data_IF_022194254351
#
_entry.id   IF_022194254351
#
_cell.length_a   1.000
_cell.length_b   1.000
_cell.length_c   1.000
_cell.angle_alpha   90.00
_cell.angle_beta   90.00
_cell.angle_gamma   90.00
#
_symmetry.space_group_name_H-M   'P 1'
#
loop_
_entity.id
_entity.type
_entity.pdbx_description
1 polymer ?
#
# COMPACT_ATOMS: atom_id res chain seq x y z
N UNK A 1 -38.48 58.50 25.19
CA UNK A 1 -38.52 57.64 24.34
C UNK A 1 -37.31 56.57 25.44
N UNK A 2 -38.26 55.38 25.08
CA UNK A 2 -37.53 54.05 25.69
C UNK A 2 -36.68 53.57 24.67
N UNK A 3 -35.12 53.25 25.57
CA UNK A 3 -34.62 52.58 25.18
C UNK A 3 -34.49 51.26 25.47
N UNK A 4 -34.71 50.03 24.71
CA UNK A 4 -34.86 48.44 25.30
C UNK A 4 -33.49 47.83 24.76
N UNK A 5 -32.59 47.40 25.86
CA UNK A 5 -31.49 46.97 25.59
C UNK A 5 -31.88 45.19 25.41
N UNK A 6 -31.38 44.85 24.16
CA UNK A 6 -32.02 43.24 23.88
C UNK A 6 -30.93 43.07 23.74
N UNK A 7 -30.35 41.71 24.77
CA UNK A 7 -28.96 40.67 24.59
C UNK A 7 -29.37 40.03 23.44
N UNK A 8 -27.81 39.60 22.92
CA UNK A 8 -27.92 38.94 21.75
C UNK A 8 -27.00 37.60 22.61
N UNK A 9 -27.67 36.18 22.32
CA UNK A 9 -26.72 35.46 22.81
C UNK A 9 -25.38 35.32 22.29
N UNK A 10 -24.12 35.49 22.87
CA UNK A 10 -22.99 35.51 22.42
C UNK A 10 -22.51 33.93 22.16
N UNK A 11 -22.33 33.52 20.88
CA UNK A 11 -21.74 32.12 20.29
C UNK A 11 -20.73 31.70 21.50
N UNK A 12 -21.12 30.68 21.79
CA UNK A 12 -19.84 29.89 22.84
C UNK A 12 -19.17 29.65 22.25
N UNK A 13 -17.44 29.79 22.80
CA UNK A 13 -16.31 30.12 22.46
C UNK A 13 -16.11 28.35 22.54
N UNK A 14 -15.07 28.01 21.40
CA UNK A 14 -15.10 26.42 20.85
C UNK A 14 -13.06 26.40 21.27
N UNK A 15 -12.64 27.33 21.96
CA UNK A 15 -11.21 27.37 22.38
C UNK A 15 -11.09 26.37 22.99
N UNK A 16 -11.80 25.69 24.13
CA UNK A 16 -11.21 24.07 24.60
C UNK A 16 -11.46 23.59 24.02
N UNK A 17 -11.98 22.91 23.09
CA UNK A 17 -11.78 21.98 22.16
C UNK A 17 -10.85 21.54 21.30
N UNK A 18 -9.92 22.76 21.44
CA UNK A 18 -8.67 22.67 20.90
C UNK A 18 -7.34 21.83 21.93
N UNK A 19 -7.76 20.53 22.20
CA UNK A 19 -7.04 20.47 23.62
C UNK A 19 -5.69 20.19 23.52
N UNK A 20 -4.79 19.96 21.90
CA UNK A 20 -3.32 20.07 21.65
C UNK A 20 -2.94 21.45 21.48
N UNK A 21 -2.28 21.59 22.56
CA UNK A 21 -1.54 23.23 22.52
C UNK A 21 -0.52 23.07 21.19
N UNK A 22 -0.64 22.13 20.46
CA UNK A 22 0.37 22.85 19.10
C UNK A 22 -0.51 23.49 18.20
N UNK A 23 -1.28 22.14 18.25
CA UNK A 23 -2.38 22.41 17.22
C UNK A 23 -3.26 23.34 17.05
N UNK A 24 -3.72 23.87 18.70
CA UNK A 24 -4.03 25.51 19.33
C UNK A 24 -3.98 26.32 18.52
N UNK A 25 -1.48 26.65 18.63
CA UNK A 25 -0.98 27.75 18.30
C UNK A 25 -1.07 27.46 16.98
N UNK A 26 -0.93 26.77 16.14
CA UNK A 26 -1.51 26.89 14.43
C UNK A 26 -2.54 27.25 14.00
N UNK A 27 -3.97 26.93 14.86
CA UNK A 27 -5.57 27.22 14.71
C UNK A 27 -4.90 28.67 14.52
N UNK A 28 -4.74 29.37 15.95
CA UNK A 28 -3.98 30.85 16.55
C UNK A 28 -3.26 31.32 15.35
N UNK A 29 -2.97 30.92 14.99
CA UNK A 29 -1.89 31.15 13.48
C UNK A 29 -2.11 31.71 12.40
N UNK A 30 -3.17 30.53 12.18
CA UNK A 30 -4.12 30.17 10.57
C UNK A 30 -5.18 31.42 10.73
N UNK A 31 -5.77 31.79 11.84
CA UNK A 31 -6.78 32.83 12.04
C UNK A 31 -6.12 34.42 12.53
N UNK A 32 -4.88 34.38 12.37
CA UNK A 32 -4.31 35.55 13.25
C UNK A 32 -4.79 36.09 14.17
N UNK A 33 -4.67 34.88 15.51
CA UNK A 33 -5.83 35.46 16.60
C UNK A 33 -4.96 34.96 18.19
N UNK A 34 -3.81 35.24 18.07
CA UNK A 34 -2.69 35.07 19.18
C UNK A 34 -3.35 34.34 21.11
N UNK A 35 -4.37 35.38 20.83
CA UNK A 35 -4.77 35.42 22.39
C UNK A 35 -6.43 35.41 22.42
N UNK A 36 -7.37 35.07 23.31
CA UNK A 36 -8.78 35.60 23.65
C UNK A 36 -9.28 33.84 23.00
N UNK A 37 -11.00 34.52 23.27
CA UNK A 37 -11.61 32.90 22.66
C UNK A 37 -11.50 32.83 21.15
N UNK A 38 -11.73 31.80 20.58
CA UNK A 38 -11.80 30.92 19.16
C UNK A 38 -12.94 31.10 19.35
N UNK A 39 -14.01 31.61 18.29
CA UNK A 39 -15.18 31.40 18.00
C UNK A 39 -15.76 30.12 16.72
N UNK A 40 -16.88 29.74 16.90
CA UNK A 40 -16.33 28.64 15.16
C UNK A 40 -17.12 29.83 13.96
N UNK A 41 -17.21 31.09 13.82
CA UNK A 41 -17.24 32.11 12.97
C UNK A 41 -15.47 32.25 12.57
N UNK A 42 -14.48 32.27 13.79
CA UNK A 42 -13.36 32.45 12.92
C UNK A 42 -12.51 31.57 12.06
N UNK A 43 -13.49 30.41 12.54
CA UNK A 43 -12.65 28.92 11.50
C UNK A 43 -13.32 28.56 10.41
N UNK A 44 -14.83 29.06 10.23
CA UNK A 44 -15.72 28.53 9.31
C UNK A 44 -15.59 28.78 8.02
N UNK A 45 -14.75 30.02 7.91
CA UNK A 45 -14.74 29.77 6.04
C UNK A 45 -12.86 29.38 5.73
N UNK A 46 -12.21 28.83 6.20
CA UNK A 46 -11.31 28.07 6.59
C UNK A 46 -11.22 26.82 5.47
N UNK A 47 -10.63 26.84 4.49
CA UNK A 47 -10.52 26.08 2.99
C UNK A 47 -10.02 25.10 2.89
N UNK A 48 -8.59 25.57 3.44
CA UNK A 48 -6.96 25.15 3.76
C UNK A 48 -6.56 24.77 4.87
N UNK A 49 -5.62 23.82 5.79
CA UNK A 49 -5.51 24.04 6.66
C UNK A 49 -4.18 23.30 6.23
N UNK A 50 -3.24 23.80 6.94
CA UNK A 50 -1.83 22.55 6.61
C UNK A 50 -1.09 23.16 8.38
N UNK A 51 -0.76 21.45 9.02
CA UNK A 51 -0.43 21.45 10.41
C UNK A 51 0.95 20.55 10.22
N UNK A 52 1.47 20.11 8.93
CA UNK A 52 2.29 19.39 8.97
C UNK A 52 3.74 19.53 9.82
N UNK A 53 4.05 18.25 10.07
CA UNK A 53 5.49 18.59 11.16
C UNK A 53 5.39 19.55 12.04
N UNK A 54 4.34 19.46 13.25
CA UNK A 54 3.97 20.26 14.18
C UNK A 54 4.41 19.59 15.56
N UNK A 55 4.10 18.21 15.76
CA UNK A 55 4.15 17.79 16.77
C UNK A 55 2.95 17.89 17.37
N UNK A 56 2.05 17.63 16.75
CA UNK A 56 0.61 17.26 16.88
C UNK A 56 0.24 15.99 17.38
N UNK A 57 -0.32 15.96 18.62
CA UNK A 57 -1.07 14.04 19.11
C UNK A 57 -2.39 14.39 18.56
N UNK A 58 -3.03 15.89 19.42
CA UNK A 58 -4.20 15.39 18.74
C UNK A 58 -5.25 16.53 17.55
N UNK A 59 -6.18 16.35 16.64
CA UNK A 59 -6.67 17.36 15.91
C UNK A 59 -8.20 17.63 16.53
N UNK A 60 -8.01 17.67 18.12
CA UNK A 60 -9.45 17.45 18.45
C UNK A 60 -10.04 19.23 18.47
N UNK A 61 -11.27 19.47 18.28
CA UNK A 61 -11.51 20.59 17.73
C UNK A 61 -11.41 21.11 16.23
N UNK A 62 -10.85 19.94 15.32
CA UNK A 62 -11.00 19.97 14.20
C UNK A 62 -12.50 20.09 13.27
N UNK A 63 -13.18 19.46 13.86
CA UNK A 63 -15.05 19.40 13.44
C UNK A 63 -15.49 20.71 13.12
N UNK A 64 -15.04 22.18 13.69
CA UNK A 64 -15.45 23.23 13.72
C UNK A 64 -14.92 24.04 12.17
N UNK A 65 -14.32 23.43 11.30
CA UNK A 65 -13.53 23.66 9.79
C UNK A 65 -14.42 23.13 9.26
N UNK A 66 -15.79 23.80 9.17
CA UNK A 66 -16.93 22.81 8.15
C UNK A 66 -16.28 23.29 6.78
N UNK A 67 -15.53 24.01 6.49
CA UNK A 67 -15.62 24.15 4.66
C UNK A 67 -14.13 23.73 4.20
N UNK A 68 -13.70 23.22 5.04
CA UNK A 68 -12.16 22.93 4.74
C UNK A 68 -12.47 21.66 3.66
N UNK A 69 -11.22 21.83 2.55
CA UNK A 69 -11.61 20.87 1.36
C UNK A 69 -9.96 20.63 1.23
N UNK A 70 -9.47 20.98 2.01
CA UNK A 70 -8.01 19.99 2.51
C UNK A 70 -7.19 20.19 3.60
N UNK A 71 -6.99 19.07 3.72
CA UNK A 71 -6.68 18.77 5.11
C UNK A 71 -4.86 18.10 5.19
N UNK A 72 -3.76 18.71 5.73
CA UNK A 72 -2.23 18.52 5.61
C UNK A 72 -2.05 18.44 7.21
N UNK A 73 -2.06 17.08 7.32
CA UNK A 73 -1.31 17.03 8.84
C UNK A 73 -0.58 15.74 9.07
N UNK A 74 0.23 15.60 7.52
CA UNK A 74 1.77 14.78 7.78
C UNK A 74 2.73 15.14 9.11
N UNK A 75 3.48 13.96 8.74
CA UNK A 75 4.31 13.99 10.12
C UNK A 75 3.83 14.34 11.61
N UNK A 76 3.24 13.92 12.29
CA UNK A 76 2.58 14.35 13.62
C UNK A 76 2.78 13.10 13.93
N UNK A 77 2.16 13.08 15.12
CA UNK A 77 2.16 12.37 16.49
C UNK A 77 0.68 11.35 16.82
N UNK A 78 -0.56 11.61 15.68
CA UNK A 78 -1.82 11.22 15.51
C UNK A 78 -2.00 10.29 15.88
N UNK A 79 -2.40 9.49 16.93
CA UNK A 79 -3.28 8.40 17.06
C UNK A 79 -4.33 7.81 16.53
N UNK A 80 -5.55 8.83 16.26
CA UNK A 80 -6.34 9.22 16.10
C UNK A 80 -6.87 10.28 15.08
N UNK A 81 -7.95 10.34 14.31
CA UNK A 81 -8.37 11.47 13.33
C UNK A 81 -9.90 10.98 12.94
N UNK A 82 -10.33 12.05 13.58
CA UNK A 82 -11.99 12.28 13.09
C UNK A 82 -12.12 13.54 12.38
N UNK A 83 -12.54 12.69 11.07
CA UNK A 83 -12.82 13.74 9.86
C UNK A 83 -13.85 13.53 9.34
N UNK A 84 -15.09 12.69 10.60
CA UNK A 84 -16.56 12.72 9.86
C UNK A 84 -17.13 14.09 9.11
N UNK A 85 -17.03 14.98 10.25
CA UNK A 85 -17.57 16.45 10.03
C UNK A 85 -17.22 16.99 8.75
N UNK A 86 -15.98 16.53 8.32
CA UNK A 86 -15.27 17.50 7.22
C UNK A 86 -15.85 17.19 5.76
N UNK A 87 -16.68 16.71 5.66
CA UNK A 87 -17.49 16.46 4.27
C UNK A 87 -16.93 16.81 2.70
N UNK A 88 -16.53 17.94 3.07
CA UNK A 88 -16.12 19.18 2.12
C UNK A 88 -14.55 18.50 1.75
N UNK A 89 -14.16 17.70 2.43
CA UNK A 89 -12.93 17.55 2.10
C UNK A 89 -12.74 16.91 0.30
N UNK A 90 -11.28 17.49 -0.04
CA UNK A 90 -11.25 16.71 -1.59
C UNK A 90 -9.53 16.39 -1.85
N UNK A 91 -9.26 16.78 -0.68
CA UNK A 91 -7.71 16.36 -0.72
C UNK A 91 -7.70 16.02 0.69
N UNK A 92 -7.23 14.90 1.34
CA UNK A 92 -6.84 14.40 3.17
C UNK A 92 -5.34 13.41 2.83
N UNK A 93 -4.41 14.20 3.36
CA UNK A 93 -2.78 13.98 3.52
C UNK A 93 -2.74 14.08 5.54
N UNK A 94 -2.48 12.46 5.72
CA UNK A 94 -2.54 12.46 6.82
C UNK A 94 -1.44 11.58 7.62
N UNK A 95 -0.70 11.20 6.46
CA UNK A 95 0.72 10.24 6.65
C UNK A 95 2.33 10.56 7.29
N UNK A 96 2.40 9.48 7.56
CA UNK A 96 3.66 9.50 8.75
C UNK A 96 3.28 9.96 10.17
N UNK A 97 1.90 9.48 10.48
CA UNK A 97 1.53 9.32 12.09
C UNK A 97 1.33 8.01 12.58
N UNK A 98 0.68 7.96 13.51
CA UNK A 98 0.31 6.53 14.54
C UNK A 98 -0.80 5.96 14.29
N UNK A 99 -1.34 6.27 13.20
CA UNK A 99 -3.00 6.23 13.02
C UNK A 99 -3.47 4.67 12.76
N UNK A 100 -4.11 3.97 13.88
CA UNK A 100 -4.81 2.56 13.99
C UNK A 100 -5.65 2.14 13.19
N UNK A 101 -6.39 3.22 12.80
CA UNK A 101 -8.01 3.86 12.26
C UNK A 101 -8.03 4.52 11.36
N UNK A 102 -8.69 4.68 10.38
CA UNK A 102 -8.93 5.65 9.50
C UNK A 102 -10.44 5.66 9.17
N UNK A 103 -11.53 6.08 9.28
CA UNK A 103 -12.74 6.44 9.12
C UNK A 103 -12.70 7.58 7.63
N UNK A 104 -12.81 7.44 6.47
CA UNK A 104 -13.54 8.12 5.33
C UNK A 104 -14.58 8.19 4.70
N UNK A 105 -15.74 7.60 5.35
CA UNK A 105 -17.04 6.68 4.19
C UNK A 105 -17.77 7.69 3.84
N UNK A 106 -17.68 8.66 4.77
CA UNK A 106 -18.41 9.96 4.58
C UNK A 106 -17.55 10.99 3.81
N UNK A 107 -16.82 10.80 3.69
CA UNK A 107 -16.02 12.07 2.32
C UNK A 107 -16.32 11.85 1.08
N UNK A 108 -17.43 12.16 0.33
CA UNK A 108 -18.05 11.07 -0.47
C UNK A 108 -16.81 12.11 -1.76
N UNK A 109 -16.68 13.41 -1.61
CA UNK A 109 -15.99 14.11 -2.42
C UNK A 109 -14.30 14.23 -2.77
N UNK A 110 -14.43 13.03 -1.65
CA UNK A 110 -12.76 13.16 -1.68
C UNK A 110 -11.78 12.43 -2.94
N UNK A 111 -10.84 12.98 -3.09
CA UNK A 111 -9.81 13.38 -4.49
C UNK A 111 -8.85 12.55 -4.85
N UNK A 112 -8.11 12.89 -3.75
CA UNK A 112 -6.93 12.17 -2.56
C UNK A 112 -6.83 12.14 -1.81
N UNK A 113 -6.09 10.96 -1.18
CA UNK A 113 -5.82 10.26 0.18
C UNK A 113 -4.62 10.12 -0.05
N UNK A 114 -3.80 10.57 1.00
CA UNK A 114 -2.53 10.03 1.48
C UNK A 114 -2.64 10.17 3.13
N UNK A 115 -2.45 8.40 3.34
CA UNK A 115 -2.15 7.82 4.53
C UNK A 115 -1.45 6.91 4.31
N UNK A 116 -0.35 6.99 4.27
CA UNK A 116 0.93 6.04 4.35
C UNK A 116 1.81 6.35 5.30
N UNK A 117 2.98 5.05 5.93
CA UNK A 117 3.27 4.89 6.98
C UNK A 117 2.43 5.36 8.21
N UNK A 118 1.40 4.55 8.45
CA UNK A 118 0.89 4.77 9.72
C UNK A 118 0.58 3.10 9.89
N UNK A 119 0.17 2.70 10.98
CA UNK A 119 -0.69 1.62 11.69
C UNK A 119 -1.75 1.06 11.12
N UNK A 120 -2.00 1.62 10.09
CA UNK A 120 -3.56 0.88 9.47
C UNK A 120 -3.62 -0.34 9.49
N UNK A 121 -4.72 -1.59 10.28
CA UNK A 121 -4.58 -2.45 9.40
C UNK A 121 -5.44 -3.39 8.80
N UNK A 122 -6.48 -2.25 8.46
CA UNK A 122 -7.37 -2.57 7.57
C UNK A 122 -7.75 -0.91 7.23
N UNK A 123 -8.54 -1.16 5.70
CA UNK A 123 -8.55 0.42 5.48
C UNK A 123 -9.95 0.58 4.30
N UNK A 124 -11.40 0.86 4.28
CA UNK A 124 -12.73 0.84 4.03
C UNK A 124 -12.61 2.40 2.48
N UNK A 125 -12.68 2.09 1.75
CA UNK A 125 -12.82 3.19 0.75
C UNK A 125 -13.69 2.84 -0.10
N UNK A 126 -14.68 2.22 0.02
CA UNK A 126 -15.57 1.88 -0.76
C UNK A 126 -16.81 2.97 -1.05
N UNK A 127 -17.31 2.69 -2.30
CA UNK A 127 -17.66 4.34 -2.49
C UNK A 127 -17.31 5.27 -2.79
N UNK A 128 -16.00 5.67 -2.70
CA UNK A 128 -15.36 6.84 -2.97
C UNK A 128 -15.60 7.08 -4.30
N UNK A 129 -16.59 7.29 -4.79
CA UNK A 129 -16.17 7.39 -6.61
C UNK A 129 -15.73 8.57 -7.33
N UNK A 130 -15.27 9.52 -6.39
CA UNK A 130 -14.38 10.50 -6.91
C UNK A 130 -13.15 10.54 -6.59
N UNK A 131 -12.85 8.85 -6.30
CA UNK A 131 -11.00 8.85 -5.78
C UNK A 131 -10.19 9.14 -7.14
N UNK A 132 -9.50 9.77 -6.98
CA UNK A 132 -8.60 9.97 -8.11
C UNK A 132 -6.92 8.85 -7.61
N UNK A 133 -6.71 9.19 -6.49
CA UNK A 133 -5.25 8.56 -6.40
C UNK A 133 -5.75 8.41 -4.51
N UNK A 134 -5.23 6.83 -4.50
CA UNK A 134 -4.97 6.61 -2.89
C UNK A 134 -3.40 5.84 -2.81
N UNK A 135 -2.69 6.69 -1.91
CA UNK A 135 -1.61 6.15 -1.45
C UNK A 135 -2.07 6.06 0.11
N UNK A 136 -2.21 4.44 0.20
CA UNK A 136 -2.00 3.84 1.74
C UNK A 136 -0.95 3.11 2.20
N UNK A 137 0.18 2.97 1.57
CA UNK A 137 1.53 2.67 1.67
C UNK A 137 2.12 2.44 3.05
N UNK A 138 3.05 1.09 3.32
CA UNK A 138 3.87 1.60 4.81
C UNK A 138 2.42 1.51 5.86
N UNK A 139 1.55 0.21 5.93
CA UNK A 139 0.84 0.63 6.92
C UNK A 139 0.63 -1.51 7.43
N UNK A 140 -0.09 -1.39 7.82
CA UNK A 140 -0.14 -2.88 8.90
C UNK A 140 -1.31 -3.64 7.26
N UNK A 141 -1.99 -3.33 7.08
CA UNK A 141 -2.72 -3.56 5.83
C UNK A 141 -2.95 -4.96 6.12
N UNK A 142 -4.33 -5.73 6.23
CA UNK A 142 -4.61 -7.38 6.16
C UNK A 142 -5.73 -7.10 5.07
N UNK A 143 -6.37 -6.34 4.76
CA UNK A 143 -7.84 -6.25 4.28
C UNK A 143 -7.92 -4.83 3.28
N UNK A 144 -8.42 -4.27 2.19
CA UNK A 144 -8.45 -3.01 1.57
C UNK A 144 -9.26 -3.16 0.83
N UNK A 145 -10.39 -2.59 1.06
CA UNK A 145 -11.98 -2.67 0.54
C UNK A 145 -11.53 -1.28 -0.54
N UNK A 146 -12.72 -1.57 -1.52
CA UNK A 146 -12.48 -0.37 -2.88
C UNK A 146 -13.19 -0.88 -4.14
N UNK A 147 -14.45 -1.25 -3.42
CA UNK A 147 -15.67 -1.07 -4.46
C UNK A 147 -16.25 0.27 -4.75
N UNK A 148 -16.89 0.35 -5.86
CA UNK A 148 -16.91 1.40 -6.27
C UNK A 148 -15.86 2.80 -6.32
N UNK A 149 -14.84 2.18 -7.42
CA UNK A 149 -13.86 3.49 -6.89
C UNK A 149 -13.10 3.46 -8.91
N UNK A 150 -14.35 3.56 -9.84
CA UNK A 150 -14.73 4.11 -10.56
C UNK A 150 -13.50 5.09 -11.03
N UNK A 151 -13.18 6.05 -10.44
CA UNK A 151 -12.05 7.17 -11.28
C UNK A 151 -10.50 6.73 -10.63
N UNK A 152 -10.53 5.71 -9.99
CA UNK A 152 -9.72 5.54 -9.33
C UNK A 152 -8.28 5.56 -10.68
N UNK A 153 -7.12 6.41 -10.66
CA UNK A 153 -5.92 6.17 -11.28
C UNK A 153 -4.84 5.48 -10.89
N UNK A 154 -4.16 6.06 -9.58
CA UNK A 154 -3.40 5.26 -9.15
C UNK A 154 -3.68 4.66 -7.80
N UNK A 155 -3.25 3.51 -7.52
CA UNK A 155 -3.64 2.96 -6.28
C UNK A 155 -2.03 2.58 -5.90
N UNK A 156 -1.55 3.07 -4.57
CA UNK A 156 0.09 2.60 -3.86
C UNK A 156 -0.47 2.26 -2.49
N UNK A 157 -0.85 0.76 -2.43
CA UNK A 157 -0.85 -0.13 -1.44
C UNK A 157 0.45 -1.15 -1.13
N UNK A 158 1.39 -0.62 -1.80
CA UNK A 158 2.95 -1.24 -1.25
C UNK A 158 3.21 -1.34 0.11
N UNK A 159 4.18 -2.20 0.98
CA UNK A 159 4.62 -2.44 2.18
C UNK A 159 3.65 -2.05 2.87
N UNK A 160 2.99 -3.43 2.84
CA UNK A 160 1.45 -4.14 3.63
C UNK A 160 1.82 -5.55 3.72
N UNK A 161 0.57 -6.14 4.70
CA UNK A 161 0.83 -7.46 4.65
C UNK A 161 -0.67 -8.48 3.99
N UNK A 162 -1.16 -7.56 2.56
CA UNK A 162 -2.26 -8.06 2.03
C UNK A 162 -2.26 -9.82 1.42
N UNK A 163 -3.06 -10.54 1.53
CA UNK A 163 -2.83 -11.99 0.95
C UNK A 163 -3.81 -11.85 -0.33
N UNK A 164 -5.08 -10.87 -0.49
CA UNK A 164 -5.58 -10.45 -1.51
C UNK A 164 -5.61 -9.23 -1.84
N UNK A 165 -5.83 -8.95 -3.12
CA UNK A 165 -6.09 -7.63 -3.56
C UNK A 165 -7.53 -7.45 -5.11
N UNK A 166 -8.66 -7.10 -4.45
CA UNK A 166 -9.66 -7.16 -5.83
C UNK A 166 -9.61 -5.61 -6.27
N UNK A 167 -8.64 -5.72 -8.04
CA UNK A 167 -9.20 -4.66 -8.26
C UNK A 167 -9.95 -4.64 -9.96
N UNK A 168 -10.80 -5.63 -9.72
CA UNK A 168 -11.99 -5.85 -10.05
C UNK A 168 -13.00 -4.36 -10.32
N UNK A 169 -13.31 -3.68 -11.30
CA UNK A 169 -14.48 -2.18 -11.57
C UNK A 169 -13.34 -1.05 -11.53
N UNK A 170 -11.97 -1.17 -11.28
CA UNK A 170 -11.07 -0.22 -11.91
C UNK A 170 -11.08 0.44 -12.72
N UNK A 171 -11.31 0.46 -13.43
CA UNK A 171 -11.71 0.94 -15.26
C UNK A 171 -10.81 1.54 -15.37
N UNK A 172 -10.55 2.70 -14.90
CA UNK A 172 -9.50 3.96 -15.02
C UNK A 172 -8.15 3.90 -14.68
N UNK A 173 -7.97 2.82 -14.11
CA UNK A 173 -6.57 2.68 -13.12
C UNK A 173 -5.23 2.56 -14.24
N UNK A 174 -4.56 3.67 -14.00
CA UNK A 174 -3.50 3.97 -15.31
C UNK A 174 -1.95 2.93 -14.06
N UNK A 175 -2.17 3.07 -12.85
CA UNK A 175 -0.56 2.64 -12.42
C UNK A 175 -1.51 1.88 -11.04
N UNK A 176 -0.85 0.99 -10.77
CA UNK A 176 -0.94 -0.40 -9.38
C UNK A 176 0.57 -0.47 -9.18
N UNK A 177 0.64 -0.14 -7.75
CA UNK A 177 1.91 -0.77 -7.33
C UNK A 177 1.29 -0.90 -5.55
N UNK A 178 1.61 -2.23 -5.76
CA UNK A 178 1.22 -3.47 -5.02
C UNK A 178 2.34 -4.57 -4.34
N UNK A 179 3.67 -3.85 -4.53
CA UNK A 179 5.23 -4.61 -4.08
C UNK A 179 5.32 -4.87 -2.89
N UNK A 180 5.89 -5.66 -1.97
CA UNK A 180 5.99 -5.87 -0.91
C UNK A 180 4.50 -6.11 0.11
N UNK A 181 4.00 -7.39 -0.04
CA UNK A 181 2.74 -8.11 0.22
C UNK A 181 3.09 -9.17 0.66
N UNK A 182 1.82 -10.13 0.16
CA UNK A 182 1.63 -11.34 0.60
C UNK A 182 1.05 -12.01 -0.47
N UNK A 183 0.66 -11.67 -1.65
CA UNK A 183 -0.39 -11.75 -2.83
C UNK A 183 0.49 -13.20 -3.50
N UNK A 184 -1.13 -14.15 -3.07
CA UNK A 184 -0.72 -15.35 -3.62
C UNK A 184 -1.26 -15.72 -5.62
N UNK A 185 -1.83 -14.67 -5.16
CA UNK A 185 -2.59 -14.24 -6.73
C UNK A 185 -2.83 -13.11 -7.20
N UNK A 186 -3.02 -12.31 -8.67
CA UNK A 186 -3.46 -11.11 -8.65
C UNK A 186 -4.07 -11.35 -10.02
N UNK A 187 -5.69 -11.00 -9.70
CA UNK A 187 -6.59 -10.91 -11.08
C UNK A 187 -6.35 -9.07 -11.75
N UNK A 188 -5.50 -9.28 -12.87
CA UNK A 188 -5.31 -7.50 -13.62
C UNK A 188 -6.15 -7.69 -14.85
N UNK A 189 -6.93 -8.98 -15.07
CA UNK A 189 -8.05 -8.76 -16.48
C UNK A 189 -8.90 -7.41 -16.25
N UNK A 190 -9.62 -7.16 -17.60
CA UNK A 190 -9.90 -5.78 -17.49
C UNK A 190 -9.73 -4.41 -17.21
N UNK A 191 -8.52 -4.09 -16.66
CA UNK A 191 -8.04 -2.69 -16.46
C UNK A 191 -7.20 -2.43 -17.90
N UNK A 192 -8.07 -1.85 -18.38
CA UNK A 192 -7.72 -1.81 -19.87
C UNK A 192 -7.07 -0.13 -19.76
N UNK A 193 -7.07 0.38 -18.65
CA UNK A 193 -6.54 1.60 -18.47
C UNK A 193 -5.02 1.44 -18.40
N UNK A 194 -4.56 0.45 -17.49
CA UNK A 194 -3.22 0.20 -16.47
C UNK A 194 -2.15 0.29 -18.36
N UNK A 195 -1.79 1.09 -17.11
CA UNK A 195 0.02 1.45 -17.91
C UNK A 195 1.55 1.10 -16.85
N UNK A 196 1.36 1.17 -16.18
CA UNK A 196 1.95 0.36 -15.18
C UNK A 196 1.60 -0.41 -14.32
N UNK A 197 2.19 -1.77 -13.99
CA UNK A 197 2.22 -2.73 -12.98
C UNK A 197 3.68 -2.93 -12.18
N UNK A 198 3.72 -2.28 -10.66
CA UNK A 198 4.90 -2.76 -9.64
C UNK A 198 3.63 -3.85 -8.71
N UNK A 199 4.44 -5.02 -8.96
CA UNK A 199 4.01 -5.95 -8.49
C UNK A 199 5.12 -7.07 -7.65
N UNK A 200 6.61 -6.48 -7.39
CA UNK A 200 7.59 -7.12 -6.99
C UNK A 200 7.46 -7.56 -5.35
N UNK A 201 8.31 -8.54 -4.87
CA UNK A 201 7.96 -8.88 -3.79
C UNK A 201 6.40 -9.75 -2.95
N UNK A 202 6.06 -10.31 -3.58
CA UNK A 202 5.05 -10.85 -3.53
C UNK A 202 5.15 -12.61 -3.67
N UNK A 203 4.10 -13.00 -3.52
CA UNK A 203 4.03 -15.17 -3.46
C UNK A 203 3.25 -15.36 -5.08
N UNK A 204 3.37 -14.75 -5.98
CA UNK A 204 2.88 -14.84 -7.19
C UNK A 204 3.40 -16.05 -7.62
N UNK A 205 2.62 -17.07 -8.51
CA UNK A 205 3.26 -18.29 -9.07
C UNK A 205 2.95 -18.28 -10.74
N UNK A 206 2.35 -17.56 -10.97
CA UNK A 206 1.68 -16.52 -12.39
C UNK A 206 1.38 -15.64 -12.38
N UNK A 207 1.64 -14.82 -13.31
CA UNK A 207 0.83 -13.31 -13.67
C UNK A 207 0.21 -13.48 -15.22
N UNK A 208 -1.48 -12.86 -15.62
CA UNK A 208 -1.87 -12.71 -16.83
C UNK A 208 -2.23 -11.41 -16.95
N UNK A 209 -1.22 -10.73 -18.21
CA UNK A 209 -1.61 -9.66 -18.15
C UNK A 209 -1.74 -9.48 -19.71
N UNK A 210 -2.86 -10.31 -20.17
CA UNK A 210 -3.23 -10.62 -21.78
C UNK A 210 -4.47 -9.41 -21.22
N UNK A 211 -4.64 -8.53 -22.58
CA UNK A 211 -6.16 -7.77 -22.44
C UNK A 211 -4.69 -6.30 -21.91
N UNK A 212 -4.48 -6.34 -20.78
CA UNK A 212 -3.60 -5.29 -20.99
C UNK A 212 -2.54 -4.14 -22.29
N UNK A 213 -3.62 -3.79 -23.03
CA UNK A 213 -3.18 -3.65 -24.09
C UNK A 213 -1.78 -1.95 -24.45
N UNK A 214 -2.04 -1.70 -23.18
CA UNK A 214 -1.67 -0.32 -23.24
C UNK A 214 -0.67 -0.11 -22.37
N UNK A 215 0.05 -1.66 -21.81
CA UNK A 215 0.77 -1.93 -20.34
C UNK A 215 2.36 -1.31 -21.15
N UNK A 216 2.98 -0.38 -20.61
CA UNK A 216 4.33 0.01 -20.60
C UNK A 216 5.30 -0.27 -19.81
N UNK A 217 4.87 -0.57 -18.74
CA UNK A 217 5.49 -0.91 -17.24
C UNK A 217 5.27 -1.84 -16.44
N UNK A 218 6.07 -3.34 -16.47
CA UNK A 218 5.76 -4.17 -14.98
C UNK A 218 7.13 -4.53 -14.92
N UNK A 219 6.95 -4.64 -13.53
CA UNK A 219 7.89 -4.79 -12.41
C UNK A 219 6.96 -6.49 -11.72
N UNK A 220 7.73 -7.05 -11.90
CA UNK A 220 6.63 -8.53 -10.93
C UNK A 220 8.14 -9.35 -10.24
N UNK A 221 8.97 -8.51 -10.12
CA UNK A 221 10.60 -9.47 -9.33
C UNK A 221 9.93 -9.90 -8.17
N UNK A 222 11.02 -10.57 -7.83
CA UNK A 222 10.93 -11.54 -6.27
C UNK A 222 9.75 -11.75 -5.85
N UNK A 223 9.14 -12.64 -7.11
CA UNK A 223 7.98 -13.36 -6.81
C UNK A 223 8.54 -14.81 -7.09
N UNK A 224 6.97 -16.30 -6.72
CA UNK A 224 7.75 -17.21 -6.93
C UNK A 224 7.07 -18.02 -8.44
N UNK A 225 6.95 -16.92 -9.60
CA UNK A 225 7.30 -17.36 -10.95
C UNK A 225 8.35 -18.22 -11.48
N UNK A 226 8.68 -19.19 -11.85
CA UNK A 226 9.71 -20.06 -12.12
C UNK A 226 10.42 -19.51 -13.47
N UNK A 227 10.08 -18.86 -14.48
CA UNK A 227 10.63 -18.32 -15.49
C UNK A 227 9.51 -17.49 -16.00
N UNK A 228 10.07 -16.17 -17.04
CA UNK A 228 9.18 -15.63 -18.25
C UNK A 228 8.05 -16.23 -18.56
N UNK A 229 7.69 -17.58 -18.70
CA UNK A 229 6.70 -18.12 -19.50
C UNK A 229 4.98 -18.15 -18.63
N UNK A 230 5.75 -18.44 -17.29
CA UNK A 230 4.58 -17.99 -15.96
C UNK A 230 3.87 -16.72 -16.09
N UNK A 231 4.60 -15.22 -16.82
CA UNK A 231 4.08 -14.70 -17.35
C UNK A 231 3.19 -14.12 -18.54
N UNK A 232 1.76 -14.46 -18.65
CA UNK A 232 0.75 -14.60 -20.00
C UNK A 232 0.60 -13.35 -20.62
N UNK A 233 0.50 -13.09 -21.76
CA UNK A 233 -0.35 -11.73 -22.33
C UNK A 233 -0.08 -10.95 -23.28
N UNK A 234 1.49 -10.62 -23.59
CA UNK A 234 1.93 -10.16 -25.07
C UNK A 234 3.24 -10.46 -24.88
N UNK A 235 3.83 -9.95 -26.10
CA UNK A 235 5.40 -10.21 -26.53
C UNK A 235 6.14 -9.66 -25.89
N UNK A 236 6.38 -9.36 -24.55
CA UNK A 236 7.17 -8.76 -23.46
C UNK A 236 8.49 -9.14 -24.11
N UNK A 237 9.04 -7.69 -24.31
CA UNK A 237 10.60 -7.96 -24.11
C UNK A 237 11.11 -7.63 -22.66
N UNK A 238 11.97 -8.47 -22.06
CA UNK A 238 12.97 -8.26 -20.72
C UNK A 238 13.83 -7.85 -21.76
N UNK A 239 14.32 -6.53 -22.36
CA UNK A 239 15.37 -5.49 -22.03
C UNK A 239 15.82 -4.82 -21.30
N UNK A 240 15.23 -4.96 -19.88
CA UNK A 240 15.87 -4.39 -18.66
C UNK A 240 15.20 -3.23 -18.44
N UNK A 241 13.98 -2.42 -19.50
CA UNK A 241 14.33 -0.81 -19.31
C UNK A 241 12.85 -0.30 -18.57
N UNK A 242 11.46 -1.75 -19.07
CA UNK A 242 10.19 -1.39 -18.81
C UNK A 242 9.87 -2.62 -17.96
N UNK A 243 10.56 -3.71 -18.52
CA UNK A 243 9.89 -4.99 -18.38
C UNK A 243 10.79 -5.67 -17.03
N UNK A 244 10.82 -5.77 -15.90
CA UNK A 244 11.39 -6.66 -14.65
C UNK A 244 10.81 -7.85 -14.48
N UNK A 245 11.63 -8.75 -13.89
CA UNK A 245 11.63 -10.20 -13.96
C UNK A 245 12.82 -10.25 -13.34
N UNK A 246 12.34 -10.75 -12.26
CA UNK A 246 13.75 -11.67 -10.98
C UNK A 246 12.98 -12.50 -10.27
N UNK A 247 13.31 -13.86 -10.18
CA UNK A 247 12.76 -14.86 -9.90
C UNK A 247 13.23 -14.78 -8.12
N UNK A 248 12.16 -15.33 -7.09
CA UNK A 248 12.70 -15.07 -5.44
C UNK A 248 13.59 -16.29 -5.26
N UNK A 249 14.54 -16.37 -4.87
CA UNK A 249 15.60 -17.79 -4.55
C UNK A 249 15.08 -17.64 -3.11
N UNK A 250 14.93 -18.22 -2.37
CA UNK A 250 14.67 -18.81 -1.29
C UNK A 250 14.60 -20.10 -0.78
N UNK A 251 14.68 -21.13 -1.80
CA UNK A 251 14.42 -22.11 -1.85
C UNK A 251 16.19 -22.44 -1.50
N UNK A 252 16.13 -22.96 -0.04
CA UNK A 252 17.66 -23.37 0.07
C UNK A 252 17.97 -25.06 -0.08
N UNK A 253 18.42 -25.13 -0.70
CA UNK A 253 19.43 -26.90 -1.01
C UNK A 253 20.38 -26.82 -0.39
N UNK A 254 20.67 -28.08 0.96
CA UNK A 254 21.89 -28.27 1.42
C UNK A 254 22.07 -29.97 0.69
N UNK A 255 23.12 -29.66 -0.29
CA UNK A 255 23.33 -31.38 -0.32
C UNK A 255 24.42 -31.37 0.51
N UNK A 256 25.14 -32.77 0.89
CA UNK A 256 26.17 -33.80 1.90
C UNK A 256 26.52 -34.40 0.79
N UNK A 257 28.00 -34.36 1.20
CA UNK A 257 28.68 -35.03 0.37
C UNK A 257 29.05 -34.66 -1.10
N UNK A 258 28.52 -33.45 -1.09
CA UNK A 258 28.88 -33.16 -2.81
C UNK A 258 28.46 -31.35 -3.00
N UNK A 259 28.74 -31.23 -4.35
CA UNK A 259 27.79 -29.72 -4.52
C UNK A 259 26.50 -29.42 -5.28
N UNK A 260 26.67 -28.24 -4.88
CA UNK A 260 25.23 -28.18 -5.17
C UNK A 260 24.08 -27.80 -4.37
N UNK A 261 24.93 -26.99 -3.25
CA UNK A 261 23.59 -25.88 -1.97
C UNK A 261 24.16 -24.72 -2.90
N UNK A 262 23.04 -24.15 -2.84
CA UNK A 262 22.59 -22.92 -2.43
C UNK A 262 20.85 -22.49 -2.23
N UNK A 263 20.86 -21.32 -2.60
CA UNK A 263 19.46 -21.32 -2.76
C UNK A 263 19.07 -20.25 -4.52
N UNK A 264 17.84 -21.42 -4.74
CA UNK A 264 17.34 -21.57 -6.03
C UNK A 264 15.53 -20.67 -5.71
N UNK A 265 15.37 -20.61 -6.96
CA UNK A 265 14.07 -19.74 -7.06
C UNK A 265 13.35 -21.42 -7.50
N UNK A 266 11.77 -21.49 -7.00
CA UNK A 266 11.10 -21.81 -7.54
C UNK A 266 11.18 -22.78 -9.12
N UNK A 267 11.19 -24.12 -9.44
CA UNK A 267 11.03 -24.12 -10.73
C UNK A 267 12.69 -24.81 -11.35
N UNK A 268 13.71 -23.67 -10.83
CA UNK A 268 14.89 -23.73 -11.21
C UNK A 268 15.84 -25.57 -11.30
N UNK A 269 16.14 -26.00 -11.88
CA UNK A 269 16.36 -27.05 -12.65
C UNK A 269 18.25 -27.24 -11.77
N UNK A 270 18.75 -27.90 -10.33
CA UNK A 270 19.38 -27.76 -9.92
C UNK A 270 20.20 -28.70 -10.24
N UNK A 271 21.65 -28.48 -10.24
CA UNK A 271 22.47 -29.89 -10.63
C UNK A 271 23.10 -30.14 -9.24
N UNK A 272 23.32 -31.30 -8.92
CA UNK A 272 24.26 -31.85 -7.96
C UNK A 272 25.24 -32.55 -8.37
N UNK A 273 26.16 -32.92 -7.90
CA UNK A 273 27.61 -33.99 -8.29
C UNK A 273 28.39 -34.17 -6.68
N UNK A 274 28.09 -35.50 -6.57
CA UNK A 274 28.72 -36.32 -5.23
C UNK A 274 30.34 -35.93 -5.45
N UNK A 275 30.89 -36.20 -3.88
CA UNK A 275 32.51 -35.93 -3.50
C UNK A 275 32.64 -37.34 -4.40
N UNK A 276 33.85 -37.44 -4.92
CA UNK A 276 34.71 -38.69 -5.17
C UNK A 276 34.65 -39.78 -4.08
N UNK A 277 33.93 -41.04 -4.34
CA UNK A 277 34.56 -41.84 -3.69
C UNK A 277 35.26 -42.36 -2.53
N UNK A 278 35.01 -42.74 -1.21
CA UNK A 278 36.19 -43.16 -0.64
C UNK A 278 36.86 -44.29 -1.13
N UNK A 279 38.24 -44.57 -0.88
CA UNK A 279 39.20 -45.80 -1.50
C UNK A 279 38.18 -46.81 -0.93
N UNK A 280 38.37 -47.96 -2.52
CA UNK A 280 37.16 -49.14 -2.44
C UNK A 280 35.66 -49.15 -1.89
N UNK A 281 35.13 -47.83 -2.13
CA UNK A 281 34.08 -47.63 -2.85
C UNK A 281 33.34 -46.75 -3.85
N UNK A 282 32.39 -47.28 -4.62
CA UNK A 282 31.38 -46.32 -5.16
C UNK A 282 30.26 -45.73 -4.80
N UNK A 283 30.14 -44.52 -6.00
CA UNK A 283 28.85 -43.86 -5.67
C UNK A 283 27.52 -45.06 -5.74
N UNK A 284 26.63 -44.92 -4.38
CA UNK A 284 25.26 -45.32 -4.63
C UNK A 284 24.12 -45.15 -5.14
N UNK A 285 23.91 -44.51 -4.10
CA UNK A 285 22.30 -42.83 -4.57
C UNK A 285 22.21 -42.07 -4.40
N UNK A 286 21.50 -41.15 -4.27
CA UNK A 286 21.14 -40.01 -3.83
C UNK A 286 19.60 -40.56 -3.14
N UNK A 287 19.85 -39.93 -1.78
CA UNK A 287 18.95 -39.72 -1.43
C UNK A 287 18.00 -38.06 -0.71
N UNK A 288 16.77 -37.79 -0.20
CA UNK A 288 16.29 -37.10 -0.14
C UNK A 288 15.40 -37.22 0.99
N UNK A 289 15.61 -35.88 2.20
CA UNK A 289 14.74 -35.88 3.13
C UNK A 289 13.07 -35.39 2.71
N UNK A 290 12.99 -34.34 1.84
CA UNK A 290 11.68 -33.88 0.81
C UNK A 290 10.87 -34.50 0.02
N UNK A 291 11.28 -35.66 -0.58
CA UNK A 291 10.45 -36.10 -1.66
C UNK A 291 11.07 -35.69 -2.70
N UNK A 292 12.65 -34.71 -2.83
CA UNK A 292 12.88 -34.53 -4.46
C UNK A 292 12.46 -35.83 -5.33
N UNK A 293 12.30 -35.36 -6.30
CA UNK A 293 12.45 -36.46 -7.66
C UNK A 293 14.13 -35.83 -8.39
N UNK A 294 14.85 -36.68 -8.43
CA UNK A 294 15.68 -36.69 -9.06
C UNK A 294 15.94 -37.37 -10.58
N UNK A 295 16.27 -36.50 -11.51
CA UNK A 295 16.17 -36.86 -12.38
C UNK A 295 16.67 -38.45 -13.04
N UNK A 296 18.39 -38.94 -12.43
CA UNK A 296 18.60 -40.35 -12.20
C UNK A 296 19.25 -40.54 -10.65
N UNK A 297 18.69 -40.93 -9.84
CA UNK A 297 19.12 -40.79 -7.87
C UNK A 297 20.56 -41.88 -8.23
N UNK A 298 20.86 -42.34 -9.07
CA UNK A 298 21.81 -43.80 -9.03
C UNK A 298 22.94 -42.98 -10.09
N UNK A 299 23.14 -41.59 -10.55
CA UNK A 299 24.52 -41.09 -11.42
C UNK A 299 25.03 -40.56 -10.01
N UNK A 300 26.09 -40.33 -10.12
CA UNK A 300 27.58 -39.34 -9.06
C UNK A 300 26.95 -37.88 -9.57
N UNK A 301 26.49 -37.39 -10.75
CA UNK A 301 26.11 -36.15 -10.88
C UNK A 301 24.95 -36.40 -11.92
N UNK A 302 23.21 -35.46 -11.11
CA UNK A 302 22.17 -35.39 -11.41
C UNK A 302 21.60 -34.03 -11.64
N UNK A 303 20.33 -34.09 -11.85
CA UNK A 303 19.39 -32.82 -11.75
C UNK A 303 18.20 -32.95 -11.10
N UNK A 304 17.39 -32.13 -10.42
CA UNK A 304 16.26 -32.17 -10.15
C UNK A 304 15.46 -30.89 -10.20
N UNK A 305 14.34 -30.57 -10.07
CA UNK A 305 13.70 -28.90 -10.23
C UNK A 305 12.79 -28.74 -9.09
N UNK A 306 13.58 -27.95 -8.31
CA UNK A 306 13.20 -27.18 -7.27
C UNK A 306 11.64 -26.51 -7.25
#
# INVERSE_FOLDING_TARGET
>A
QAVTATAVYEAAPITADFTDPNFLAEVRSTISKPIGDIFASDVAGITVLNVENKNIESLAGIEHFTALSMLICDNNRLETLDVSSLINLNMLACSSNRLTLLNVSDLSKLTHLYCYDNELTSLDVSGLGSLVLLNCSGNKLTALHMSGLHALKDLRCHNNQLTALDVSGLDSLASLNCAYNRLATLNVSGLLSLQGLNCPYNQLTTLDVSGLSILSYLDCSYNYMPDTSAVTGQSISWDGSNYIFEPQRIHAVTVRNGTGSGYYAQGDTVTITADAASSGKIFDKWASGDGVVFANASSASTTFIM
#
